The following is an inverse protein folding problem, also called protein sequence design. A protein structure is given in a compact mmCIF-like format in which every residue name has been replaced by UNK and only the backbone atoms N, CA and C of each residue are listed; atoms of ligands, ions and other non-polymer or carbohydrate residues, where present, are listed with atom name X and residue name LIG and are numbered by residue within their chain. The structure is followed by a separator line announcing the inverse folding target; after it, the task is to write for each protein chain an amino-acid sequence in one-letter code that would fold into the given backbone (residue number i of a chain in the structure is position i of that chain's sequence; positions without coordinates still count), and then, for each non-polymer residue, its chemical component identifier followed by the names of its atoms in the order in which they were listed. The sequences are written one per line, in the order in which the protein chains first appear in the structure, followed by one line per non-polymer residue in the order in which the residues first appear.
data_IF_332201183734
#
_entry.id   IF_332201183734
#
_cell.length_a   1.000
_cell.length_b   1.000
_cell.length_c   1.000
_cell.angle_alpha   90.00
_cell.angle_beta   90.00
_cell.angle_gamma   90.00
#
_symmetry.space_group_name_H-M   'P 1'
#
loop_
_entity.id
_entity.type
_entity.pdbx_description
1 polymer ?
#
# COMPACT_ATOMS: atom_id res chain seq x y z
N UNK A 1 16.68 46.01 -25.02
CA UNK A 1 16.59 45.84 -23.64
C UNK A 1 15.37 44.67 -23.74
N UNK A 2 15.32 43.66 -23.82
CA UNK A 2 14.13 42.99 -24.58
C UNK A 2 14.14 41.17 -24.33
N UNK A 3 15.21 40.82 -23.73
CA UNK A 3 16.11 39.12 -23.92
C UNK A 3 15.59 38.84 -22.47
N UNK A 4 15.89 39.30 -21.52
CA UNK A 4 15.62 39.34 -20.16
C UNK A 4 14.51 38.67 -19.19
N UNK A 5 13.38 39.06 -20.08
CA UNK A 5 11.75 39.09 -19.53
C UNK A 5 11.38 37.62 -19.63
N UNK A 6 12.11 36.79 -21.37
CA UNK A 6 12.03 35.82 -21.76
C UNK A 6 12.39 34.65 -20.85
N UNK A 7 13.34 34.79 -20.68
CA UNK A 7 14.23 33.98 -19.95
C UNK A 7 13.57 33.51 -18.43
N UNK A 8 13.02 34.74 -17.65
CA UNK A 8 12.31 34.29 -16.40
C UNK A 8 10.82 33.46 -16.41
N UNK A 9 10.30 34.16 -17.78
CA UNK A 9 9.20 33.31 -17.77
C UNK A 9 8.85 32.13 -18.05
N UNK A 10 10.03 31.27 -18.68
CA UNK A 10 10.48 30.45 -18.93
C UNK A 10 10.65 29.30 -18.00
N UNK A 11 12.02 30.12 -16.81
CA UNK A 11 11.85 29.35 -15.55
C UNK A 11 11.27 29.49 -15.03
N UNK A 12 9.86 30.42 -14.92
CA UNK A 12 8.54 30.43 -14.28
C UNK A 12 7.75 28.97 -14.18
N UNK A 13 7.60 28.71 -15.62
CA UNK A 13 6.88 27.55 -16.32
C UNK A 13 7.34 25.87 -15.83
N UNK A 14 8.69 26.16 -15.32
CA UNK A 14 9.68 25.07 -15.41
C UNK A 14 9.07 24.76 -13.45
N UNK A 15 8.94 25.81 -12.71
CA UNK A 15 8.33 25.15 -11.48
C UNK A 15 7.11 25.04 -11.44
N UNK A 16 6.30 25.21 -12.29
CA UNK A 16 4.51 25.08 -12.16
C UNK A 16 4.47 22.78 -12.84
N UNK A 17 5.72 22.44 -13.04
CA UNK A 17 5.72 20.90 -13.32
C UNK A 17 5.30 20.29 -11.34
N UNK A 18 4.01 20.43 -11.07
CA UNK A 18 4.11 19.68 -9.63
C UNK A 18 4.37 18.00 -10.23
N UNK A 19 4.96 17.46 -9.67
CA UNK A 19 4.80 15.87 -9.36
C UNK A 19 3.82 15.72 -8.84
N UNK A 20 2.54 15.23 -9.85
CA UNK A 20 1.53 14.54 -9.31
C UNK A 20 1.88 13.24 -8.90
N UNK A 21 2.13 13.09 -7.57
CA UNK A 21 2.00 11.59 -7.43
C UNK A 21 1.06 11.09 -6.86
N UNK A 22 0.61 10.35 -7.79
CA UNK A 22 -0.31 9.20 -7.75
C UNK A 22 0.39 8.22 -6.75
N UNK A 23 0.03 8.22 -5.36
CA UNK A 23 0.50 7.39 -4.88
C UNK A 23 -0.06 6.21 -5.48
N UNK A 24 0.21 5.68 -6.19
CA UNK A 24 0.28 3.74 -6.96
C UNK A 24 0.93 3.26 -6.17
N UNK A 25 0.62 1.97 -5.21
CA UNK A 25 1.67 1.11 -4.79
C UNK A 25 2.30 0.16 -5.67
N UNK A 26 2.65 0.49 -6.75
CA UNK A 26 3.18 -0.78 -7.68
C UNK A 26 3.21 -2.20 -7.60
N UNK A 27 2.55 -2.67 -7.44
CA UNK A 27 2.49 -4.11 -7.00
C UNK A 27 2.61 -5.02 -7.76
N UNK A 28 3.52 -5.97 -7.91
CA UNK A 28 3.94 -7.06 -8.65
C UNK A 28 3.84 -8.04 -7.67
N UNK A 29 3.27 -9.70 -8.26
CA UNK A 29 3.51 -10.71 -7.69
C UNK A 29 4.89 -10.63 -6.95
N UNK A 30 5.74 -10.01 -7.06
CA UNK A 30 7.12 -10.36 -6.25
C UNK A 30 6.57 -9.46 -4.93
N UNK A 31 5.88 -8.28 -4.77
CA UNK A 31 5.87 -7.36 -3.85
C UNK A 31 4.26 -7.31 -3.42
N UNK A 32 3.71 -8.30 -3.15
CA UNK A 32 2.21 -8.11 -2.79
C UNK A 32 1.58 -8.13 -1.46
N UNK A 33 2.95 -7.77 -0.79
CA UNK A 33 2.69 -7.56 0.75
C UNK A 33 3.50 -6.42 1.18
N UNK A 34 2.58 -5.40 1.68
CA UNK A 34 2.96 -4.06 1.88
C UNK A 34 2.94 -3.77 3.22
N UNK A 35 3.98 -3.26 4.19
CA UNK A 35 4.34 -3.17 5.47
C UNK A 35 5.05 -2.15 6.05
N UNK A 36 4.13 -1.39 6.15
CA UNK A 36 4.85 -0.31 7.03
C UNK A 36 6.21 -0.09 8.06
N UNK A 37 7.25 0.37 8.60
CA UNK A 37 8.27 0.13 9.39
C UNK A 37 7.53 -0.09 10.73
N UNK A 38 6.44 0.67 11.17
CA UNK A 38 6.10 1.02 12.25
C UNK A 38 5.22 -0.44 12.89
N UNK A 39 5.02 -1.13 12.10
CA UNK A 39 4.58 -3.10 12.00
C UNK A 39 5.84 -3.54 12.51
N UNK A 40 6.65 -3.71 12.34
CA UNK A 40 7.97 -4.39 11.98
C UNK A 40 8.68 -4.57 13.17
N UNK A 41 8.81 -2.78 13.94
CA UNK A 41 9.25 -2.30 14.52
C UNK A 41 8.63 -2.90 15.71
N UNK A 42 6.99 -2.50 16.29
CA UNK A 42 6.40 -3.16 16.61
C UNK A 42 6.25 -5.06 16.91
N UNK A 43 7.10 -5.56 15.83
CA UNK A 43 7.52 -6.99 16.13
C UNK A 43 6.00 -7.78 15.31
N UNK A 44 5.60 -6.99 14.35
CA UNK A 44 4.19 -7.73 13.74
C UNK A 44 5.04 -8.33 12.52
N UNK A 45 4.84 -9.50 11.96
CA UNK A 45 5.22 -10.05 10.82
C UNK A 45 3.56 -10.76 10.23
N UNK A 46 4.08 -10.71 8.83
CA UNK A 46 2.73 -10.93 7.65
C UNK A 46 3.46 -11.94 6.59
N UNK A 47 2.45 -12.78 6.33
CA UNK A 47 2.69 -13.64 5.45
C UNK A 47 2.23 -13.29 4.28
N UNK A 48 3.26 -13.75 2.80
CA UNK A 48 2.68 -13.30 1.84
C UNK A 48 0.89 -13.56 1.85
N UNK A 49 0.05 -12.63 1.18
CA UNK A 49 -1.57 -12.98 1.16
C UNK A 49 -1.42 -14.28 -0.06
N UNK A 50 -2.53 -15.42 0.20
CA UNK A 50 -2.67 -16.49 -0.98
C UNK A 50 -4.39 -15.82 -1.36
N UNK A 51 -4.31 -15.91 -2.75
CA UNK A 51 -5.67 -15.76 -3.20
C UNK A 51 -5.88 -17.16 -3.38
N UNK A 52 -7.57 -17.28 -3.02
CA UNK A 52 -8.39 -18.33 -3.14
C UNK A 52 -9.71 -17.53 -4.37
N UNK A 53 -9.68 -17.87 -5.58
CA UNK A 53 -10.23 -17.42 -6.80
C UNK A 53 -11.66 -19.07 -6.73
N UNK A 54 -12.83 -18.70 -5.54
CA UNK A 54 -13.64 -19.37 -5.21
C UNK A 54 -14.42 -18.74 -7.37
N UNK A 55 -15.52 -19.70 -7.28
CA UNK A 55 -16.47 -19.90 -8.53
C UNK A 55 -17.30 -18.93 -8.07
N UNK A 56 -18.03 -18.71 -6.56
CA UNK A 56 -18.48 -17.60 -6.14
C UNK A 56 -17.70 -15.87 -6.03
N UNK A 57 -16.60 -16.00 -5.78
CA UNK A 57 -16.04 -15.01 -5.07
C UNK A 57 -14.96 -14.79 -4.97
N UNK A 58 -13.94 -14.02 -5.61
CA UNK A 58 -12.35 -14.25 -5.61
C UNK A 58 -12.44 -14.13 -3.92
N UNK A 59 -11.26 -14.29 -2.79
CA UNK A 59 -11.00 -14.06 -1.59
C UNK A 59 -9.37 -13.79 -1.58
N UNK A 60 -8.98 -12.91 -0.68
CA UNK A 60 -7.38 -13.21 -0.12
C UNK A 60 -7.39 -13.04 0.85
N UNK A 61 -6.27 -14.04 1.82
CA UNK A 61 -5.84 -13.97 3.12
C UNK A 61 -4.72 -14.16 3.44
N UNK A 62 -3.95 -13.50 4.39
CA UNK A 62 -2.89 -13.36 4.89
C UNK A 62 -2.65 -13.76 6.47
N UNK A 63 -1.85 -14.63 7.38
CA UNK A 63 -1.24 -15.16 8.46
C UNK A 63 -0.48 -13.89 8.76
N UNK A 64 -1.14 -13.26 9.91
CA UNK A 64 -0.09 -12.07 10.88
C UNK A 64 0.10 -13.05 11.99
N UNK A 65 1.56 -12.10 12.58
CA UNK A 65 2.16 -12.89 13.69
C UNK A 65 2.60 -11.94 14.52
N UNK A 66 2.36 -11.89 16.01
CA UNK A 66 2.69 -11.20 17.02
C UNK A 66 3.70 -11.56 18.10
N UNK A 67 4.99 -11.14 17.78
CA UNK A 67 5.65 -11.42 18.36
C UNK A 67 6.24 -11.12 20.13
N UNK A 68 5.52 -9.64 20.29
CA UNK A 68 5.10 -9.10 21.73
C UNK A 68 4.30 -9.42 22.28
N UNK A 69 4.28 -9.69 23.98
CA UNK A 69 3.42 -10.12 24.66
C UNK A 69 2.71 -9.54 24.91
N UNK A 70 2.76 -8.30 24.36
CA UNK A 70 1.18 -7.39 24.61
C UNK A 70 0.55 -7.47 22.84
N UNK A 71 -0.70 -7.52 23.42
CA UNK A 71 -2.11 -7.57 21.81
C UNK A 71 -1.67 -6.45 20.93
N UNK A 72 -1.78 -6.26 20.26
CA UNK A 72 -1.24 -5.01 18.58
C UNK A 72 -2.55 -5.10 18.49
N UNK A 73 -2.65 -3.90 18.04
CA UNK A 73 -3.82 -3.59 17.27
C UNK A 73 -3.08 -2.95 15.76
N UNK A 74 -3.17 -3.56 14.63
CA UNK A 74 -3.33 -3.55 12.97
C UNK A 74 -4.69 -3.21 12.51
N UNK A 75 -3.72 -2.08 11.66
CA UNK A 75 -4.64 -1.43 10.34
C UNK A 75 -4.37 -2.07 9.24
N UNK A 76 -5.35 -2.55 8.62
CA UNK A 76 -5.12 -3.44 6.95
C UNK A 76 -5.88 -3.28 6.31
N UNK A 77 -5.37 -3.58 5.23
CA UNK A 77 -6.14 -3.08 3.74
C UNK A 77 -6.06 -4.35 2.62
N UNK A 78 -6.88 -5.14 2.11
CA UNK A 78 -6.63 -5.92 0.67
C UNK A 78 -6.53 -4.50 -0.47
N UNK A 79 -5.80 -4.48 -1.66
CA UNK A 79 -6.13 -4.04 -2.75
C UNK A 79 -5.91 -4.53 -4.19
N UNK A 80 -7.08 -4.76 -4.75
CA UNK A 80 -7.47 -6.03 -5.49
C UNK A 80 -6.59 -5.25 -7.43
N UNK A 81 -6.20 -5.95 -7.88
CA UNK A 81 -5.56 -5.15 -9.29
C UNK A 81 -6.26 -6.46 -10.37
N UNK A 82 -6.41 -5.92 -11.32
CA UNK A 82 -6.93 -6.69 -13.01
C UNK A 82 -5.55 -7.46 -13.27
N UNK A 83 -5.39 -8.12 -14.38
CA UNK A 83 -5.00 -9.09 -14.69
C UNK A 83 -3.34 -7.50 -15.85
N UNK A 84 -4.00 -7.03 -16.06
CA UNK A 84 -2.80 -5.32 -16.28
C UNK A 84 -2.24 -5.02 -15.04
N UNK A 85 -2.91 -4.98 -13.97
CA UNK A 85 -2.20 -4.23 -13.19
C UNK A 85 -3.04 -2.75 -12.15
N UNK A 86 -4.16 -2.67 -13.33
CA UNK A 86 -5.14 -1.64 -12.85
C UNK A 86 -5.83 -1.81 -11.68
N UNK A 87 -5.88 -0.97 -10.62
CA UNK A 87 -7.23 -1.15 -9.41
C UNK A 87 -8.31 -1.00 -9.63
N UNK A 88 -8.96 -2.39 -9.25
CA UNK A 88 -10.00 -3.12 -9.11
C UNK A 88 -11.23 -2.18 -8.21
N UNK A 89 -12.25 -1.23 -8.71
CA UNK A 89 -13.43 -1.02 -7.56
C UNK A 89 -14.69 -1.98 -7.56
N UNK A 90 -15.34 -1.90 -6.54
CA UNK A 90 -15.04 -0.67 -5.47
C UNK A 90 -13.89 -0.80 -4.41
N UNK A 91 -13.05 0.14 -3.75
CA UNK A 91 -12.34 0.02 -2.85
C UNK A 91 -12.80 -0.66 -1.84
N UNK A 92 -11.77 -1.74 -0.93
CA UNK A 92 -12.37 -2.54 0.11
C UNK A 92 -11.92 -1.48 1.24
N UNK A 93 -12.84 -1.18 2.29
CA UNK A 93 -12.36 -0.47 3.07
C UNK A 93 -11.69 -0.85 4.33
N UNK A 94 -10.83 0.33 4.90
CA UNK A 94 -9.50 -0.60 5.88
C UNK A 94 -10.38 -0.90 6.99
N UNK A 95 -9.39 -1.93 7.08
CA UNK A 95 -9.85 -2.90 8.59
C UNK A 95 -9.41 -2.91 9.56
N UNK A 96 -9.46 -2.43 11.03
CA UNK A 96 -8.60 -3.41 12.32
C UNK A 96 -9.08 -4.69 12.68
N UNK A 97 -7.31 -5.07 13.31
CA UNK A 97 -7.83 -6.06 13.95
C UNK A 97 -6.78 -6.66 15.07
N UNK A 98 -6.94 -6.23 16.23
CA UNK A 98 -5.99 -6.86 17.32
C UNK A 98 -5.75 -8.48 17.39
N UNK A 99 -4.32 -8.41 17.59
CA UNK A 99 -3.67 -9.26 17.25
C UNK A 99 -3.22 -9.51 18.62
N UNK A 100 -3.56 -10.86 19.58
CA UNK A 100 -3.25 -11.00 20.66
C UNK A 100 -1.97 -11.59 20.87
N UNK A 101 -1.33 -11.49 21.64
CA UNK A 101 0.14 -12.50 21.97
C UNK A 101 -0.07 -13.88 21.95
N UNK A 102 0.83 -15.02 21.31
CA UNK A 102 0.83 -16.31 21.10
C UNK A 102 1.55 -16.34 22.43
N UNK A 103 0.83 -17.25 22.92
CA UNK A 103 1.63 -17.96 24.10
C UNK A 103 2.06 -19.11 23.34
N UNK A 104 2.97 -19.44 22.86
CA UNK A 104 3.84 -20.74 23.29
C UNK A 104 3.54 -21.77 23.77
#
# INVERSE_FOLDING_TARGET
MRKGCFGLVSLALLLLVGCRSHPEIPVNDEQSLVMESSLLAAGISAEKPVLSTSDIQPSASSTLYNERQEPVTVHYRFYWYDARGLEMHPLERPRSVSIPHIRR
#
